data_IF_858619035949
#
_entry.id   IF_858619035949
#
_cell.length_a   1.000
_cell.length_b   1.000
_cell.length_c   1.000
_cell.angle_alpha   90.00
_cell.angle_beta   90.00
_cell.angle_gamma   90.00
#
_symmetry.space_group_name_H-M   'P 1'
#
loop_
_entity.id
_entity.type
_entity.pdbx_description
1 polymer ?
#
# COMPACT_ATOMS: atom_id res chain seq x y z
N UNK A 1 1.01 7.66 14.71
CA UNK A 1 0.27 6.67 14.19
C UNK A 1 1.15 5.02 14.83
N UNK A 2 0.97 4.70 15.45
CA UNK A 2 1.44 3.13 16.00
C UNK A 2 0.82 2.27 15.73
N UNK A 3 1.10 1.03 15.04
CA UNK A 3 0.50 -0.12 14.73
C UNK A 3 0.79 -0.19 13.15
N UNK A 4 -0.22 -1.61 12.57
CA UNK A 4 -0.22 -2.41 11.37
C UNK A 4 0.07 -0.70 10.04
N UNK A 5 -0.43 -0.11 10.45
CA UNK A 5 -0.60 1.32 9.58
C UNK A 5 0.17 1.91 9.40
N UNK A 6 1.10 2.33 9.70
CA UNK A 6 2.43 2.89 10.11
C UNK A 6 3.76 2.07 8.94
N UNK A 7 3.51 0.55 10.00
CA UNK A 7 4.47 -0.26 9.00
C UNK A 7 4.17 -1.01 7.63
N UNK A 8 2.66 -0.83 7.55
CA UNK A 8 2.52 -0.88 5.75
C UNK A 8 2.82 0.62 5.10
N UNK A 9 2.50 1.31 5.36
CA UNK A 9 3.20 2.81 5.11
C UNK A 9 4.99 2.98 4.73
N UNK A 10 5.54 2.35 5.45
CA UNK A 10 6.73 2.19 5.64
C UNK A 10 7.51 1.13 4.68
N UNK A 11 6.48 0.37 4.60
CA UNK A 11 6.60 -0.59 3.75
C UNK A 11 6.65 -0.50 1.86
N UNK A 12 5.29 -0.09 1.94
CA UNK A 12 4.99 0.95 0.28
C UNK A 12 5.79 1.46 0.35
N UNK A 13 6.44 2.99 0.75
CA UNK A 13 7.71 3.44 0.49
C UNK A 13 8.65 3.15 -0.02
N UNK A 14 9.18 2.10 0.80
CA UNK A 14 10.42 0.88 0.50
C UNK A 14 10.10 0.07 -0.68
N UNK A 15 9.53 -0.45 -0.97
CA UNK A 15 8.89 -1.36 -2.35
C UNK A 15 8.98 -0.52 -3.25
N UNK A 16 8.51 0.59 -3.45
CA UNK A 16 8.21 2.05 -4.52
C UNK A 16 9.74 2.38 -5.04
N UNK A 17 10.12 2.97 -3.47
CA UNK A 17 11.52 3.36 -3.87
C UNK A 17 13.03 2.15 -4.52
N UNK A 18 13.04 1.03 -4.11
CA UNK A 18 13.55 0.07 -5.00
C UNK A 18 13.01 0.12 -6.23
N UNK A 19 11.65 0.02 -6.38
CA UNK A 19 11.41 0.20 -8.02
C UNK A 19 11.33 1.06 -8.48
N UNK A 20 12.42 1.89 -8.13
CA UNK A 20 12.73 3.41 -8.41
C UNK A 20 11.25 3.81 -8.57
N UNK A 21 10.33 4.31 -8.24
CA UNK A 21 9.72 4.71 -8.42
C UNK A 21 8.55 5.51 -7.05
N UNK A 22 9.03 6.27 -6.78
CA UNK A 22 9.29 7.08 -5.58
C UNK A 22 7.65 7.56 -5.04
N UNK A 23 7.20 7.17 -4.03
CA UNK A 23 6.05 7.91 -4.09
C UNK A 23 5.95 8.55 -2.74
N UNK A 24 4.87 9.14 -2.55
CA UNK A 24 4.57 10.27 -1.21
C UNK A 24 2.82 9.36 -0.76
N UNK A 25 2.56 8.82 0.71
CA UNK A 25 1.23 8.94 1.04
C UNK A 25 0.72 10.25 1.51
N UNK A 26 -0.31 10.73 0.84
CA UNK A 26 -1.04 11.66 1.17
C UNK A 26 -1.99 11.37 2.32
N UNK A 27 -2.67 10.22 2.29
CA UNK A 27 -3.56 9.88 3.46
C UNK A 27 -3.55 9.04 3.49
N UNK A 28 -3.56 8.16 4.60
CA UNK A 28 -4.29 6.61 5.39
C UNK A 28 -5.14 6.35 6.43
N UNK A 29 -6.29 5.81 5.68
CA UNK A 29 -7.44 5.55 6.66
C UNK A 29 -7.21 4.15 7.09
N UNK A 30 -7.25 3.54 8.34
CA UNK A 30 -7.25 2.38 9.00
C UNK A 30 -8.27 1.81 9.75
N UNK A 31 -9.08 0.54 9.89
CA UNK A 31 -10.19 0.24 10.58
C UNK A 31 -9.50 -1.23 10.82
N UNK A 32 -10.44 -1.22 12.27
CA UNK A 32 -9.45 -2.73 12.46
C UNK A 32 -10.83 -3.63 11.97
N UNK A 33 -10.24 -4.95 11.11
CA UNK A 33 -11.02 -5.96 11.16
C UNK A 33 -10.52 -7.51 11.69
N UNK A 34 -12.14 -7.90 11.54
CA UNK A 34 -11.90 -9.14 11.89
C UNK A 34 -12.56 -10.35 11.71
N UNK A 35 -12.19 -11.66 11.52
CA UNK A 35 -12.78 -12.49 10.85
C UNK A 35 -12.79 -13.54 11.69
N UNK A 36 -13.55 -14.69 12.13
CA UNK A 36 -13.88 -15.91 12.73
C UNK A 36 -12.59 -15.95 13.55
N UNK A 37 -11.15 -16.03 12.84
CA UNK A 37 -9.72 -17.01 13.24
C UNK A 37 -8.88 -15.72 13.04
N UNK A 38 -8.85 -14.46 12.36
CA UNK A 38 -8.22 -13.62 12.39
C UNK A 38 -8.68 -12.24 12.63
N UNK A 39 -7.69 -11.57 13.27
CA UNK A 39 -7.48 -10.27 13.65
C UNK A 39 -6.45 -9.17 12.73
N UNK A 40 -7.09 -7.77 12.43
CA UNK A 40 -6.25 -7.09 11.41
C UNK A 40 -6.50 -6.13 11.02
N UNK A 41 -5.91 -5.45 10.21
CA UNK A 41 -6.34 -3.76 9.79
C UNK A 41 -7.09 -3.74 8.15
N UNK A 42 -7.92 -3.34 7.86
CA UNK A 42 -8.54 -2.82 6.15
C UNK A 42 -7.45 -1.65 6.56
N UNK A 43 -7.44 -1.06 5.34
CA UNK A 43 -6.24 -0.08 5.01
C UNK A 43 -6.72 0.32 3.35
N UNK A 44 -6.83 2.05 3.53
CA UNK A 44 -7.21 2.69 2.56
C UNK A 44 -6.01 4.26 2.57
N UNK A 45 -5.04 3.97 1.30
CA UNK A 45 -3.94 5.02 1.13
C UNK A 45 -4.33 5.91 -0.20
N UNK A 46 -4.77 6.80 0.01
CA UNK A 46 -4.19 7.97 -1.06
C UNK A 46 -2.71 8.46 -0.87
N UNK A 47 -2.28 8.00 -2.30
CA UNK A 47 -0.68 8.47 -2.29
C UNK A 47 -0.34 9.15 -4.40
N UNK A 48 0.60 9.75 -4.03
CA UNK A 48 1.18 10.42 -5.33
C UNK A 48 2.83 9.82 -5.61
N UNK A 49 3.23 9.40 -7.00
CA UNK A 49 4.16 9.28 -7.47
C UNK A 49 4.51 10.28 -8.88
N UNK A 50 5.81 10.38 -9.23
CA UNK A 50 5.94 11.00 -10.96
C UNK A 50 5.88 9.75 -11.91
N UNK A 51 4.83 10.49 -12.77
CA UNK A 51 4.32 9.81 -13.83
C UNK A 51 5.23 9.35 -15.00
N UNK A 52 5.59 7.83 -15.24
CA UNK A 52 6.13 7.35 -15.78
C UNK A 52 6.04 5.89 -15.66
N UNK A 53 6.90 4.97 -16.64
CA UNK A 53 6.99 3.81 -16.78
C UNK A 53 7.22 2.76 -15.40
N UNK A 54 7.90 3.50 -14.67
CA UNK A 54 8.56 2.80 -13.59
C UNK A 54 7.18 2.64 -12.09
N UNK A 55 6.60 3.76 -12.34
CA UNK A 55 5.50 4.06 -11.58
C UNK A 55 4.62 3.10 -11.65
N UNK A 56 4.00 2.86 -13.39
CA UNK A 56 3.09 2.09 -14.03
C UNK A 56 3.43 0.24 -13.70
N UNK A 57 4.56 0.24 -13.98
CA UNK A 57 5.14 -1.06 -13.78
C UNK A 57 4.90 -1.69 -12.32
N UNK A 58 5.13 -0.66 -10.94
CA UNK A 58 5.34 -0.88 -9.64
C UNK A 58 3.46 -1.14 -9.76
N UNK A 59 2.90 0.13 -10.31
CA UNK A 59 1.07 -0.44 -9.25
C UNK A 59 0.62 -1.38 -10.03
N UNK A 60 1.14 -1.66 -11.29
CA UNK A 60 0.40 -2.98 -12.14
C UNK A 60 1.10 -4.50 -11.26
N UNK A 61 2.21 -4.53 -10.54
CA UNK A 61 2.47 -5.56 -9.81
C UNK A 61 2.56 -5.74 -8.06
N UNK A 62 1.35 -4.53 -7.78
CA UNK A 62 1.08 -4.57 -6.47
C UNK A 62 0.24 -5.69 -5.89
N UNK A 63 -0.51 -6.50 -6.31
CA UNK A 63 -1.22 -7.32 -6.36
C UNK A 63 -0.49 -8.66 -6.03
N UNK A 64 0.54 -8.90 -6.78
CA UNK A 64 1.28 -9.81 -6.99
C UNK A 64 2.65 -9.57 -5.99
N UNK A 65 2.61 -8.79 -5.31
CA UNK A 65 4.10 -8.11 -4.20
C UNK A 65 4.53 -8.51 -3.41
N UNK A 66 4.93 -9.28 -2.84
CA UNK A 66 5.61 -10.12 -1.47
C UNK A 66 6.29 -8.54 -0.81
N UNK A 67 5.24 -7.93 0.16
CA UNK A 67 5.59 -6.42 0.42
C UNK A 67 5.57 -7.01 1.87
N UNK A 68 6.65 -7.38 2.71
CA UNK A 68 6.55 -7.40 4.03
C UNK A 68 6.43 -5.91 5.50
N UNK A 69 5.45 -6.71 5.40
CA UNK A 69 4.81 -5.75 7.30
C UNK A 69 5.42 -6.31 8.44
N UNK A 70 6.32 -6.23 9.23
CA UNK A 70 6.91 -6.57 10.38
C UNK A 70 5.27 -6.60 11.47
N UNK A 71 5.60 -7.87 11.72
CA UNK A 71 4.72 -7.99 12.78
C UNK A 71 3.21 -8.84 12.14
N UNK A 72 2.99 -8.34 10.69
CA UNK A 72 1.31 -8.67 10.06
C UNK A 72 2.09 -9.75 8.68
N UNK A 73 0.55 -10.23 8.36
CA UNK A 73 0.98 -10.83 6.72
C UNK A 73 -0.38 -9.94 5.70
N UNK A 74 0.26 -9.25 4.57
CA UNK A 74 -0.52 -8.31 3.72
C UNK A 74 -0.86 -9.03 2.90
N UNK A 75 -2.50 -9.45 3.76
CA UNK A 75 -3.78 -10.73 2.66
C UNK A 75 -3.97 -10.14 1.43
N UNK A 76 -3.80 -8.94 1.34
CA UNK A 76 -4.41 -8.29 -0.25
C UNK A 76 -4.14 -6.97 -0.36
N UNK A 77 -3.96 -6.35 -1.28
CA UNK A 77 -3.15 -5.65 -1.92
C UNK A 77 -3.50 -4.76 -3.13
N UNK A 78 -4.40 -3.66 -3.38
CA UNK A 78 -4.71 -3.91 -5.02
C UNK A 78 -5.15 -2.04 -5.30
N UNK A 79 -4.68 -1.67 -6.50
CA UNK A 79 -5.37 -0.61 -6.76
C UNK A 79 -6.63 -0.30 -6.78
N UNK A 80 -7.21 0.64 -6.17
CA UNK A 80 -8.29 0.72 -6.28
C UNK A 80 -9.24 2.22 -7.01
N UNK A 81 -7.49 3.02 -7.82
CA UNK A 81 -8.32 3.89 -8.34
C UNK A 81 -6.58 4.44 -9.10
N UNK A 82 -6.76 5.15 -9.68
CA UNK A 82 -5.30 5.94 -10.84
C UNK A 82 -5.98 6.88 -11.35
N UNK A 83 -5.56 7.97 -11.34
CA UNK A 83 -5.51 9.53 -11.88
C UNK A 83 -4.73 9.57 -12.72
N UNK A 84 -4.03 9.74 -13.82
CA UNK A 84 -2.53 10.65 -14.39
C UNK A 84 -2.69 12.45 -14.42
N UNK A 85 -2.25 12.92 -13.73
CA UNK A 85 -2.54 13.98 -14.45
C UNK A 85 -1.14 14.87 -14.47
N UNK A 86 -0.75 14.74 -16.04
CA UNK A 86 0.87 15.34 -16.32
C UNK A 86 1.52 14.83 -15.67
N UNK A 87 2.55 15.37 -14.67
CA UNK A 87 3.79 14.62 -14.74
C UNK A 87 3.30 13.96 -13.14
N UNK A 88 2.09 13.77 -12.79
CA UNK A 88 2.24 13.16 -11.37
C UNK A 88 0.56 12.41 -11.60
N UNK A 89 0.81 11.03 -11.10
CA UNK A 89 -0.22 9.97 -11.05
C UNK A 89 -0.62 9.82 -9.50
N UNK A 90 -1.46 10.54 -9.18
CA UNK A 90 -2.32 9.99 -8.12
C UNK A 90 -3.22 8.60 -8.22
N UNK A 91 -3.01 8.06 -7.28
CA UNK A 91 -3.62 6.44 -7.23
C UNK A 91 -4.10 6.40 -5.38
N UNK A 92 -5.29 5.47 -5.13
CA UNK A 92 -5.36 5.23 -4.29
C UNK A 92 -5.62 3.34 -4.31
N UNK A 93 -4.82 2.78 -3.11
CA UNK A 93 -4.77 1.65 -2.76
C UNK A 93 -5.59 0.88 -1.64
N UNK A 94 -6.00 -0.06 -2.23
CA UNK A 94 -6.98 -0.53 -0.67
C UNK A 94 -6.36 -1.63 -0.02
N UNK A 95 -6.15 -2.37 0.72
CA UNK A 95 -5.00 -3.51 1.45
C UNK A 95 -5.94 -4.45 2.81
N UNK A 96 -5.14 -5.55 2.98
CA UNK A 96 -5.75 -6.18 4.45
C UNK A 96 -4.33 -6.32 4.89
N UNK A 97 -4.39 -6.00 6.40
CA UNK A 97 -3.22 -6.75 6.78
C UNK A 97 -3.89 -7.58 8.14
N UNK A 98 -3.58 -8.89 8.40
CA UNK A 98 -3.63 -9.72 9.40
C UNK A 98 -2.57 -9.91 10.31
N UNK A 99 -2.55 -9.58 11.31
CA UNK A 99 -1.54 -9.90 12.79
C UNK A 99 -1.14 -11.53 12.61
N UNK A 100 0.47 -11.16 12.61
CA UNK A 100 0.72 -12.84 12.98
C UNK A 100 0.58 -13.38 14.42
N UNK A 101 0.33 -14.73 14.73
CA UNK A 101 0.69 -14.88 16.22
C UNK A 101 1.83 -15.12 16.52
#
# INVERSE_FOLDING_TARGET
MSGAAGRLERALLRDADRAGAPIRIERHASESWHSATFAGGRHRLEASGASGARLDAWLAGLDEAAIEVPGHVLADLSVAACHRAGAVTRFRVEGLTVARA
#
